data_IF_443562938793
#
_entry.id   IF_443562938793
#
_cell.length_a   1.000
_cell.length_b   1.000
_cell.length_c   1.000
_cell.angle_alpha   90.00
_cell.angle_beta   90.00
_cell.angle_gamma   90.00
#
_symmetry.space_group_name_H-M   'P 1'
#
loop_
_entity.id
_entity.type
_entity.pdbx_description
1 polymer ?
#
# COMPACT_ATOMS: atom_id res chain seq x y z
N UNK A 1 -9.32 24.36 -2.71
CA UNK A 1 -8.52 25.04 -1.47
C UNK A 1 -7.49 23.50 -1.30
N UNK A 2 -5.86 24.15 -1.06
CA UNK A 2 -4.79 23.65 -0.81
C UNK A 2 -4.90 23.28 1.14
N UNK A 3 -4.86 22.13 1.17
CA UNK A 3 -4.66 22.10 2.66
C UNK A 3 -3.51 22.86 3.40
N UNK A 4 -3.86 23.56 4.44
CA UNK A 4 -3.41 24.50 5.42
C UNK A 4 -1.64 23.81 5.59
N UNK A 5 -1.49 22.58 6.01
CA UNK A 5 -0.66 21.85 6.10
C UNK A 5 0.07 20.89 5.42
N UNK A 6 0.53 20.16 5.37
CA UNK A 6 1.09 18.63 5.56
C UNK A 6 1.66 17.70 5.94
N UNK A 7 1.01 16.41 6.08
CA UNK A 7 1.82 15.26 7.22
C UNK A 7 1.63 14.66 6.48
N UNK A 8 3.20 14.19 6.82
CA UNK A 8 3.90 12.85 6.71
C UNK A 8 4.87 12.27 7.82
N UNK A 9 4.61 11.18 7.87
CA UNK A 9 5.59 10.21 8.33
C UNK A 9 6.58 9.63 7.83
N UNK A 10 8.08 9.72 8.71
CA UNK A 10 8.98 9.02 8.67
C UNK A 10 9.43 7.97 9.25
N UNK A 11 9.69 6.72 9.19
CA UNK A 11 10.20 6.12 10.01
C UNK A 11 10.89 4.76 9.93
N UNK A 12 11.59 4.06 10.62
CA UNK A 12 12.16 3.11 10.35
C UNK A 12 11.18 2.05 10.96
N UNK A 13 11.92 0.82 10.59
CA UNK A 13 11.06 -0.81 11.13
C UNK A 13 12.25 -1.81 11.71
N UNK A 14 11.96 -1.63 12.62
CA UNK A 14 12.47 -3.04 13.80
C UNK A 14 12.33 -3.92 13.65
N UNK A 15 12.22 -5.31 14.33
CA UNK A 15 11.96 -6.26 14.06
C UNK A 15 10.89 -6.41 15.16
N UNK A 16 10.89 -5.90 16.21
CA UNK A 16 9.55 -5.79 17.41
C UNK A 16 8.68 -4.14 17.46
N UNK A 17 9.42 -3.28 16.60
CA UNK A 17 8.90 -1.44 16.44
C UNK A 17 8.81 -1.39 15.23
N UNK A 18 8.25 -0.26 14.65
CA UNK A 18 7.88 0.95 14.45
C UNK A 18 8.32 2.13 14.67
N UNK A 19 9.45 2.70 14.75
CA UNK A 19 9.91 4.12 15.32
C UNK A 19 10.25 4.98 14.49
N UNK A 20 9.64 6.21 14.68
CA UNK A 20 9.76 7.14 13.90
C UNK A 20 9.11 8.93 13.96
N UNK A 21 8.87 9.66 12.94
CA UNK A 21 7.86 10.85 13.43
C UNK A 21 6.90 11.22 12.44
N UNK A 22 5.81 11.54 12.65
CA UNK A 22 5.11 12.85 12.18
C UNK A 22 5.77 13.88 11.76
N UNK A 23 5.82 14.55 10.20
CA UNK A 23 6.68 15.31 10.41
C UNK A 23 5.30 16.61 9.76
N UNK A 24 5.40 17.13 10.25
CA UNK A 24 4.04 18.64 9.98
C UNK A 24 4.70 20.09 9.45
N UNK A 25 4.05 20.46 7.98
CA UNK A 25 4.90 21.18 7.65
C UNK A 25 3.91 22.43 7.04
N UNK A 26 4.00 23.93 6.96
CA UNK A 26 3.34 25.20 7.12
C UNK A 26 2.73 25.17 5.37
N UNK A 27 2.56 24.94 4.32
CA UNK A 27 2.19 24.74 3.00
C UNK A 27 1.68 26.28 2.82
N UNK A 28 0.92 27.20 3.47
CA UNK A 28 0.66 28.69 3.09
C UNK A 28 1.50 29.66 3.69
N UNK A 29 0.95 30.84 3.81
CA UNK A 29 2.17 31.79 4.15
C UNK A 29 1.82 32.51 5.66
N UNK A 30 0.92 31.17 6.37
CA UNK A 30 -0.07 31.74 7.47
C UNK A 30 0.88 30.36 9.08
N UNK A 31 1.10 31.09 10.18
CA UNK A 31 1.25 30.07 11.26
C UNK A 31 -0.16 29.25 10.74
N UNK A 32 -0.15 28.22 11.82
CA UNK A 32 -1.50 27.42 12.41
C UNK A 32 -1.00 26.88 13.62
N UNK A 33 -1.97 26.56 14.56
CA UNK A 33 -2.13 25.97 15.58
C UNK A 33 -2.56 24.63 15.27
N UNK A 34 -1.74 23.23 15.35
CA UNK A 34 -1.83 22.50 15.55
C UNK A 34 -2.15 21.29 16.52
N UNK A 35 -3.23 20.62 17.26
CA UNK A 35 -3.51 19.87 18.25
C UNK A 35 -3.34 18.81 17.40
N UNK A 36 -2.49 18.01 18.12
CA UNK A 36 -2.01 16.50 17.90
C UNK A 36 -2.85 15.92 19.14
N UNK A 37 -4.24 15.18 18.43
CA UNK A 37 -4.89 14.48 18.90
C UNK A 37 -4.68 13.15 19.47
N UNK A 38 -4.27 12.42 18.31
CA UNK A 38 -4.08 11.09 18.50
C UNK A 38 -3.21 10.72 16.94
N UNK A 39 -2.89 8.86 16.70
CA UNK A 39 -2.20 8.78 16.17
C UNK A 39 -2.85 7.16 15.77
N UNK A 40 -3.15 6.95 14.72
CA UNK A 40 -3.56 5.22 14.34
C UNK A 40 -2.98 4.63 13.13
N UNK A 41 -2.77 3.44 13.63
CA UNK A 41 -2.17 2.09 11.88
C UNK A 41 -3.65 1.96 11.69
N UNK A 42 -4.23 2.23 10.26
CA UNK A 42 -4.98 2.08 9.30
C UNK A 42 -4.62 0.51 8.16
N UNK A 43 -5.29 -0.09 8.44
CA UNK A 43 -5.18 -1.89 7.96
C UNK A 43 -5.52 -1.72 6.77
N UNK A 44 -4.39 -1.84 5.64
CA UNK A 44 -4.70 -2.21 4.18
C UNK A 44 -5.80 -2.72 3.58
N UNK A 45 -5.97 -3.89 5.15
CA UNK A 45 -6.83 -5.58 4.43
C UNK A 45 -7.87 -5.70 5.52
N UNK A 46 -8.45 -6.81 5.83
CA UNK A 46 -9.27 -6.60 6.57
C UNK A 46 -8.55 -6.74 8.29
N UNK A 47 -7.11 -6.45 8.54
CA UNK A 47 -6.81 -5.96 9.99
C UNK A 47 -7.42 -4.57 10.05
N UNK A 48 -7.82 -4.50 11.43
CA UNK A 48 -8.57 -3.17 12.32
C UNK A 48 -7.66 -2.09 12.26
N UNK A 49 -8.07 -0.95 12.62
CA UNK A 49 -7.52 0.11 13.13
C UNK A 49 -6.89 -0.23 14.63
N UNK A 50 -5.55 0.25 14.87
CA UNK A 50 -5.29 0.24 16.26
C UNK A 50 -4.78 1.70 16.30
N UNK A 51 -4.46 1.85 18.13
CA UNK A 51 -3.89 3.14 18.33
C UNK A 51 -2.52 3.36 18.28
N UNK A 52 -1.58 3.92 17.83
CA UNK A 52 -0.30 4.19 17.78
C UNK A 52 -0.17 5.10 19.29
N UNK A 53 0.62 4.78 20.53
CA UNK A 53 1.14 5.18 21.02
C UNK A 53 1.59 7.11 21.54
N UNK A 54 0.88 8.22 21.25
CA UNK A 54 1.51 8.72 21.22
C UNK A 54 0.70 9.69 22.68
N UNK A 55 1.75 11.07 22.95
CA UNK A 55 1.20 11.67 23.99
C UNK A 55 0.21 13.03 23.09
N UNK A 56 -0.99 13.30 23.05
CA UNK A 56 -1.45 14.78 22.90
C UNK A 56 -0.41 15.86 22.84
N UNK A 57 -0.15 16.71 22.00
CA UNK A 57 0.60 17.79 22.17
C UNK A 57 -0.08 19.11 20.57
N UNK A 58 0.00 20.22 21.43
CA UNK A 58 -0.21 21.29 20.73
C UNK A 58 0.91 21.99 19.90
N UNK A 59 1.05 22.24 18.76
CA UNK A 59 2.45 22.40 17.79
C UNK A 59 1.85 24.30 17.16
N UNK A 60 3.08 24.80 17.04
CA UNK A 60 3.06 26.05 16.68
C UNK A 60 3.75 25.52 15.00
N UNK A 61 2.52 25.75 14.17
CA UNK A 61 2.93 25.35 12.98
C UNK A 61 3.39 26.33 11.83
N UNK A 62 4.79 26.91 11.58
CA UNK A 62 4.94 27.99 10.78
C UNK A 62 5.27 27.68 9.47
N UNK A 63 5.30 28.15 8.23
CA UNK A 63 5.72 28.50 6.84
C UNK A 63 6.74 27.80 6.95
N UNK A 64 6.84 26.82 6.03
CA UNK A 64 7.91 26.11 5.48
C UNK A 64 8.72 25.63 6.63
N UNK A 65 8.35 25.10 7.86
CA UNK A 65 9.40 24.41 8.80
C UNK A 65 8.77 23.44 9.16
N UNK A 66 9.81 22.34 8.93
CA UNK A 66 9.13 20.77 9.32
C UNK A 66 9.50 20.57 11.33
N UNK A 67 8.01 20.39 11.70
CA UNK A 67 8.27 19.96 13.34
C UNK A 67 8.13 18.69 13.44
N UNK A 68 8.41 18.28 14.30
CA UNK A 68 8.23 16.71 14.16
C UNK A 68 7.97 15.99 15.94
N UNK A 69 6.48 15.10 15.90
CA UNK A 69 6.29 14.61 16.65
C UNK A 69 6.44 12.83 16.14
N UNK A 70 7.58 12.83 17.38
CA UNK A 70 7.95 11.05 17.54
C UNK A 70 6.48 9.99 17.78
N UNK A 71 6.83 9.16 17.46
CA UNK A 71 6.51 8.03 18.00
C UNK A 71 6.99 6.41 17.95
N UNK A 72 6.80 5.55 18.62
CA UNK A 72 6.85 4.55 18.79
C UNK A 72 5.96 3.33 19.12
N UNK A 73 5.69 2.56 17.82
CA UNK A 73 4.70 0.82 17.69
C UNK A 73 4.89 0.02 17.66
N UNK A 74 4.96 -0.75 18.69
CA UNK A 74 5.17 -2.41 19.32
C UNK A 74 4.54 -2.69 18.12
N UNK A 75 4.96 -3.71 17.29
CA UNK A 75 4.67 -4.78 16.18
C UNK A 75 3.45 -5.82 16.88
N UNK A 76 3.79 -6.53 17.99
CA UNK A 76 3.41 -7.46 18.52
C UNK A 76 1.95 -7.63 19.05
N UNK A 77 1.20 -6.11 18.77
CA UNK A 77 -0.07 -6.25 18.93
C UNK A 77 -0.69 -5.91 17.61
N UNK A 78 0.09 -6.10 16.18
CA UNK A 78 -0.80 -6.11 15.28
C UNK A 78 -0.80 -6.97 14.32
N UNK A 79 -1.64 -7.93 13.56
CA UNK A 79 -1.71 -9.15 13.30
C UNK A 79 -0.75 -9.01 11.76
N UNK A 80 -0.79 -10.09 11.02
CA UNK A 80 0.07 -10.07 9.96
C UNK A 80 -0.81 -9.22 8.36
N UNK A 81 -0.20 -8.10 8.24
CA UNK A 81 -1.09 -7.50 6.59
C UNK A 81 0.14 -5.94 6.94
N UNK A 82 -0.49 -5.16 5.92
CA UNK A 82 -0.29 -3.77 5.39
C UNK A 82 -0.70 -2.62 5.89
N UNK A 83 0.02 -1.94 6.63
CA UNK A 83 -0.71 -0.93 7.53
C UNK A 83 -0.13 0.80 6.70
N UNK A 84 -0.94 1.50 6.76
CA UNK A 84 -0.89 2.80 7.02
C UNK A 84 -1.16 3.64 8.52
N UNK A 85 -0.03 4.74 8.84
CA UNK A 85 -0.12 5.63 9.31
C UNK A 85 -0.82 7.00 9.47
N UNK A 86 -1.77 6.88 10.25
CA UNK A 86 -2.77 8.12 10.18
C UNK A 86 -2.65 8.69 11.64
N UNK A 87 -2.89 10.57 11.19
CA UNK A 87 -2.43 11.03 12.00
C UNK A 87 -3.78 12.30 12.67
N UNK A 88 -4.71 12.02 13.79
CA UNK A 88 -5.46 12.65 13.80
C UNK A 88 -4.79 14.22 14.44
N UNK A 89 -5.95 15.50 13.76
CA UNK A 89 -5.75 16.58 14.38
C UNK A 89 -6.67 17.77 14.01
N UNK A 90 -6.51 18.25 15.17
CA UNK A 90 -7.19 19.32 14.58
C UNK A 90 -6.24 20.61 14.41
N UNK A 91 -6.22 21.60 12.90
CA UNK A 91 -5.99 22.69 12.59
C UNK A 91 -6.35 24.24 12.98
N UNK A 92 -6.29 24.45 14.00
CA UNK A 92 -7.08 25.89 13.96
C UNK A 92 -8.75 25.81 14.35
N UNK A 93 -8.71 24.85 14.87
CA UNK A 93 -10.02 24.31 15.73
C UNK A 93 -10.67 23.82 14.79
N UNK A 94 -10.25 23.04 13.65
CA UNK A 94 -10.81 22.58 12.50
C UNK A 94 -10.06 21.01 12.41
N UNK A 95 -11.21 19.71 12.82
CA UNK A 95 -10.60 18.50 13.04
C UNK A 95 -10.31 17.89 11.48
N UNK A 96 -8.90 17.14 11.56
CA UNK A 96 -8.75 16.54 10.08
C UNK A 96 -8.11 15.47 10.50
N UNK A 97 -7.37 14.58 9.41
CA UNK A 97 -6.91 12.99 9.16
C UNK A 97 -6.15 13.09 7.98
N UNK A 98 -4.88 12.93 8.26
CA UNK A 98 -3.67 12.78 7.35
C UNK A 98 -3.04 11.80 7.54
N UNK A 99 -3.01 10.57 6.10
CA UNK A 99 -1.99 9.20 5.82
C UNK A 99 -0.79 10.12 6.04
N UNK A 100 0.01 9.27 6.34
CA UNK A 100 1.20 9.73 6.42
C UNK A 100 2.56 9.14 5.93
N UNK A 101 1.37 8.63 4.47
CA UNK A 101 1.93 8.53 3.08
C UNK A 101 2.81 7.12 2.97
N UNK A 102 3.19 6.74 3.71
CA UNK A 102 4.31 5.73 3.84
C UNK A 102 3.30 4.86 4.42
N UNK A 103 4.41 3.18 3.57
CA UNK A 103 3.43 2.07 4.24
C UNK A 103 4.50 1.27 4.82
N UNK A 104 4.21 0.38 5.90
CA UNK A 104 4.81 -0.66 6.15
C UNK A 104 4.12 -2.46 6.28
N UNK A 105 4.85 -3.28 6.09
CA UNK A 105 3.83 -4.49 6.41
C UNK A 105 4.33 -5.43 8.14
N UNK A 106 3.80 -5.93 8.62
CA UNK A 106 4.05 -6.83 9.71
C UNK A 106 3.81 -8.08 9.04
N UNK A 107 4.99 -9.11 8.98
CA UNK A 107 5.02 -10.57 7.95
C UNK A 107 3.89 -11.57 8.77
N UNK A 108 3.39 -12.41 7.01
CA UNK A 108 3.22 -13.29 7.91
C UNK A 108 4.22 -14.64 8.29
N UNK A 109 3.08 -15.35 9.21
CA UNK A 109 4.53 -16.50 9.70
C UNK A 109 5.11 -17.37 8.50
N UNK A 110 5.93 -17.79 8.70
CA UNK A 110 6.62 -18.01 7.40
C UNK A 110 6.03 -19.71 6.70
N UNK A 111 5.60 -20.12 8.01
CA UNK A 111 4.94 -21.74 7.54
C UNK A 111 3.73 -21.63 6.70
N UNK A 112 3.35 -19.92 6.64
CA UNK A 112 1.54 -19.66 6.07
C UNK A 112 1.74 -19.46 4.76
N UNK A 113 2.95 -18.67 4.36
CA UNK A 113 3.07 -18.25 2.98
C UNK A 113 3.81 -18.52 2.16
N UNK A 114 3.80 -18.19 0.78
CA UNK A 114 4.23 -18.95 -0.52
C UNK A 114 5.31 -17.71 -0.46
N UNK A 115 6.54 -18.85 -0.40
CA UNK A 115 8.14 -17.89 -0.85
C UNK A 115 8.51 -18.66 -2.53
N UNK A 116 9.19 -18.04 -3.24
CA UNK A 116 9.86 -17.89 -4.56
C UNK A 116 9.65 -17.33 -5.55
N UNK A 117 9.49 -18.10 -6.80
CA UNK A 117 9.02 -17.39 -8.35
C UNK A 117 8.83 -18.48 -8.87
N UNK A 118 7.33 -17.80 -9.67
CA UNK A 118 6.77 -18.89 -10.27
C UNK A 118 6.82 -18.30 -11.72
N UNK A 119 7.62 -18.93 -13.03
CA UNK A 119 6.92 -18.26 -14.09
C UNK A 119 6.12 -18.50 -14.75
N UNK A 120 5.87 -18.03 -15.61
CA UNK A 120 4.02 -17.76 -15.71
C UNK A 120 4.24 -17.73 -17.74
N UNK A 121 4.84 -17.01 -18.51
CA UNK A 121 4.99 -16.77 -19.66
C UNK A 121 4.39 -16.56 -20.65
N UNK A 122 2.83 -16.19 -19.79
CA UNK A 122 1.28 -16.19 -20.65
C UNK A 122 1.32 -14.85 -21.44
N UNK A 123 0.39 -14.55 -22.26
CA UNK A 123 0.04 -14.04 -23.08
C UNK A 123 -1.30 -13.96 -23.03
N UNK A 124 -2.38 -12.88 -22.70
CA UNK A 124 -3.32 -12.38 -23.20
C UNK A 124 -4.14 -10.90 -23.69
N UNK A 125 -5.12 -11.16 -24.74
CA UNK A 125 -5.12 -10.93 -25.46
C UNK A 125 -6.74 -9.74 -25.24
N UNK A 126 -6.44 -8.49 -25.27
CA UNK A 126 -7.43 -7.53 -24.98
C UNK A 126 -8.07 -7.17 -26.18
N UNK A 127 -9.02 -6.33 -26.18
CA UNK A 127 -9.63 -5.99 -27.16
C UNK A 127 -8.87 -5.18 -28.67
N UNK A 128 -7.67 -4.27 -27.25
CA UNK A 128 -7.06 -3.46 -27.69
C UNK A 128 -5.23 -3.48 -27.89
N UNK A 129 -5.56 -4.64 -27.03
CA UNK A 129 -3.94 -4.74 -26.37
C UNK A 129 -3.68 -6.43 -26.03
N UNK A 130 -2.31 -6.66 -25.68
CA UNK A 130 -2.12 -7.65 -25.51
C UNK A 130 -0.90 -7.42 -23.87
N UNK A 131 -1.40 -8.36 -22.90
CA UNK A 131 -1.14 -8.31 -21.98
C UNK A 131 0.15 -9.88 -21.52
N UNK A 132 1.15 -9.14 -21.49
CA UNK A 132 2.12 -10.89 -21.55
C UNK A 132 2.65 -10.59 -19.70
N UNK A 133 2.20 -11.68 -18.99
CA UNK A 133 2.39 -12.08 -17.68
C UNK A 133 3.60 -12.91 -17.40
N UNK A 134 4.58 -12.27 -17.00
CA UNK A 134 5.97 -12.89 -17.13
C UNK A 134 6.58 -14.12 -16.20
N UNK A 135 6.08 -13.29 -14.64
CA UNK A 135 6.08 -14.14 -13.17
C UNK A 135 5.67 -13.38 -12.62
N UNK A 136 5.87 -14.75 -11.12
CA UNK A 136 5.16 -13.91 -9.98
C UNK A 136 6.14 -13.83 -8.90
N UNK A 137 6.82 -13.05 -8.24
CA UNK A 137 7.91 -13.30 -7.15
C UNK A 137 7.08 -13.19 -5.92
N UNK A 138 7.13 -14.17 -4.97
CA UNK A 138 6.17 -14.87 -3.84
C UNK A 138 7.41 -14.18 -2.46
N UNK A 139 7.03 -12.95 -1.85
CA UNK A 139 7.77 -12.89 -0.80
C UNK A 139 6.94 -13.35 0.71
N UNK A 140 7.55 -12.66 1.86
CA UNK A 140 6.42 -13.33 3.10
C UNK A 140 5.29 -12.30 3.40
N UNK A 141 5.18 -11.03 2.75
CA UNK A 141 4.38 -10.10 2.84
C UNK A 141 3.62 -9.42 1.86
N UNK A 142 4.04 -10.06 0.83
CA UNK A 142 3.31 -9.64 -0.32
C UNK A 142 4.07 -10.89 -1.80
N UNK A 143 3.12 -10.54 -3.27
CA UNK A 143 3.22 -11.10 -4.34
C UNK A 143 4.04 -10.04 -5.16
N UNK A 144 4.37 -10.12 -6.54
CA UNK A 144 4.99 -8.83 -7.42
C UNK A 144 4.63 -9.72 -8.62
N UNK A 145 3.61 -9.36 -9.15
CA UNK A 145 3.19 -9.90 -10.62
C UNK A 145 4.28 -8.73 -11.64
N UNK A 146 4.85 -9.47 -12.64
CA UNK A 146 5.65 -8.93 -13.55
C UNK A 146 4.81 -8.85 -14.82
N UNK A 147 4.40 -7.78 -15.50
CA UNK A 147 3.77 -7.64 -16.92
C UNK A 147 4.60 -7.23 -17.68
N UNK A 148 3.20 -6.81 -19.31
CA UNK A 148 3.91 -5.92 -20.03
C UNK A 148 2.33 -5.76 -20.94
N UNK A 149 1.97 -4.68 -20.80
CA UNK A 149 0.86 -4.22 -21.98
C UNK A 149 1.34 -3.93 -23.12
N UNK A 150 1.05 -4.22 -24.61
CA UNK A 150 1.23 -3.87 -25.74
C UNK A 150 0.27 -3.77 -26.77
N UNK A 151 -0.41 -2.93 -27.24
CA UNK A 151 0.56 -1.32 -26.92
C UNK A 151 0.38 -0.89 -25.71
N UNK A 152 1.62 -0.01 -25.27
CA UNK A 152 1.33 0.64 -23.97
C UNK A 152 -0.10 0.89 -23.32
N UNK A 153 -0.31 1.36 -22.46
CA UNK A 153 -1.90 1.92 -22.21
C UNK A 153 -2.27 1.13 -20.97
N UNK A 154 -3.36 1.81 -20.08
CA UNK A 154 -3.87 1.42 -18.95
C UNK A 154 -4.85 -0.02 -18.64
N UNK A 155 -4.31 -0.80 -17.59
CA UNK A 155 -4.69 -2.17 -17.87
C UNK A 155 -5.63 -1.78 -16.19
N UNK A 156 -6.35 -2.44 -15.67
CA UNK A 156 -7.25 -2.91 -13.98
C UNK A 156 -6.59 -4.17 -14.46
N UNK A 157 -6.48 -4.36 -12.80
CA UNK A 157 -6.10 -6.06 -12.51
C UNK A 157 -6.56 -6.58 -11.43
N UNK A 158 -6.89 -7.35 -11.14
CA UNK A 158 -7.53 -7.88 -9.80
C UNK A 158 -7.28 -9.37 -9.99
N UNK A 159 -6.44 -9.92 -8.37
CA UNK A 159 -5.89 -11.05 -8.52
C UNK A 159 -6.81 -11.38 -7.49
N UNK A 160 -6.71 -13.15 -7.74
CA UNK A 160 -7.80 -13.86 -6.56
C UNK A 160 -6.70 -15.47 -6.45
N UNK A 161 -6.97 -15.52 -5.27
CA UNK A 161 -6.24 -16.76 -4.99
C UNK A 161 -7.46 -17.38 -3.44
N UNK A 162 -7.62 -19.39 -3.86
CA UNK A 162 -8.23 -19.90 -2.91
C UNK A 162 -9.78 -19.13 -2.69
N UNK A 163 -10.34 -18.85 -3.69
CA UNK A 163 -11.47 -18.16 -3.76
C UNK A 163 -11.22 -16.81 -3.20
N UNK A 164 -10.51 -16.20 -2.63
CA UNK A 164 -10.13 -14.86 -2.04
C UNK A 164 -9.87 -13.64 -3.11
N UNK A 165 -10.44 -12.53 -3.11
CA UNK A 165 -9.61 -11.36 -3.98
C UNK A 165 -8.53 -10.91 -2.79
N UNK A 166 -7.25 -11.10 -3.88
CA UNK A 166 -6.26 -10.59 -3.01
C UNK A 166 -5.75 -9.06 -3.83
N UNK A 167 -5.66 -8.04 -2.06
CA UNK A 167 -5.72 -6.78 -2.08
C UNK A 167 -4.30 -6.45 -3.15
N UNK A 168 -5.04 -5.47 -3.92
CA UNK A 168 -3.47 -4.77 -4.60
C UNK A 168 -3.16 -4.03 -3.50
N UNK A 169 -1.91 -3.63 -3.20
CA UNK A 169 -0.96 -2.76 -2.84
C UNK A 169 -1.20 -1.73 -3.93
N UNK A 170 -0.13 -1.98 -4.87
CA UNK A 170 0.42 -0.64 -6.27
C UNK A 170 -0.20 -1.26 -7.36
N UNK A 171 0.08 -0.79 -8.58
CA UNK A 171 0.39 -1.19 -9.66
C UNK A 171 1.33 -0.06 -10.24
N UNK A 172 2.37 -0.37 -10.63
CA UNK A 172 2.99 0.37 -11.59
C UNK A 172 3.26 0.36 -12.78
N UNK A 173 2.72 1.01 -14.06
CA UNK A 173 2.86 0.96 -15.58
C UNK A 173 3.79 1.89 -15.83
N UNK A 174 4.98 1.86 -16.86
CA UNK A 174 5.64 2.57 -17.66
C UNK A 174 4.45 2.77 -18.73
N UNK A 175 4.70 4.02 -18.95
CA UNK A 175 3.66 4.88 -20.06
C UNK A 175 4.13 4.98 -21.71
N UNK A 176 5.76 4.42 -21.63
CA UNK A 176 6.23 4.47 -22.57
C UNK A 176 6.75 2.99 -23.38
N UNK A 177 6.99 1.62 -22.06
CA UNK A 177 7.45 0.87 -22.92
C UNK A 177 6.28 -0.41 -22.31
N UNK A 178 4.96 -0.26 -21.64
CA UNK A 178 3.70 -0.90 -20.91
C UNK A 178 4.46 -1.73 -19.88
N UNK A 179 5.66 -1.63 -19.92
CA UNK A 179 6.41 -2.78 -18.45
C UNK A 179 5.59 -1.84 -17.59
N UNK A 180 5.40 -3.03 -15.97
CA UNK A 180 5.32 -3.25 -15.22
C UNK A 180 5.38 -3.88 -13.92
N UNK A 181 4.68 -3.70 -13.18
CA UNK A 181 4.50 -4.80 -11.41
C UNK A 181 3.21 -4.89 -11.20
N UNK A 182 2.33 -5.55 -10.72
CA UNK A 182 1.49 -5.05 -9.84
C UNK A 182 1.82 -5.77 -8.18
N UNK A 183 1.83 -5.20 -7.32
CA UNK A 183 1.90 -5.77 -6.12
C UNK A 183 0.40 -5.96 -4.92
N UNK A 184 0.61 -7.10 -4.94
CA UNK A 184 -0.57 -7.69 -3.66
C UNK A 184 -0.34 -8.60 -2.80
N UNK A 185 -1.34 -8.75 -1.87
CA UNK A 185 -1.09 -9.41 -0.67
C UNK A 185 -0.22 -10.93 -0.65
N UNK A 186 0.26 -11.31 0.11
CA UNK A 186 1.40 -12.61 -0.25
C UNK A 186 -0.32 -13.67 -0.32
N UNK A 187 0.51 -14.84 -1.33
CA UNK A 187 -0.06 -15.76 -1.57
C UNK A 187 0.29 -16.92 -0.14
N UNK A 188 -0.91 -17.56 0.38
CA UNK A 188 -0.89 -18.66 1.12
C UNK A 188 -0.31 -20.15 0.79
N UNK A 189 0.35 -20.65 1.58
CA UNK A 189 0.91 -22.42 0.93
C UNK A 189 -0.30 -23.34 0.57
N UNK A 190 -1.63 -23.41 1.18
CA UNK A 190 -2.88 -23.87 0.44
C UNK A 190 -3.58 -23.02 -1.11
N UNK A 191 -3.25 -22.19 -1.20
CA UNK A 191 -3.25 -21.67 -2.62
C UNK A 191 -3.06 -22.63 -3.70
N UNK A 192 -3.41 -22.98 -4.48
CA UNK A 192 -3.26 -23.99 -5.66
C UNK A 192 -2.70 -23.10 -7.04
N UNK A 193 -3.86 -22.06 -7.12
CA UNK A 193 -3.68 -21.27 -8.44
C UNK A 193 -4.21 -20.15 -7.89
N UNK A 194 -3.00 -18.92 -9.14
CA UNK A 194 -3.15 -17.39 -8.84
C UNK A 194 -4.27 -16.83 -10.12
N UNK A 195 -5.66 -17.00 -9.74
CA UNK A 195 -6.21 -16.21 -11.06
C UNK A 195 -6.28 -14.70 -10.99
N UNK A 196 -5.83 -14.15 -12.35
CA UNK A 196 -5.32 -12.67 -12.59
C UNK A 196 -6.18 -12.60 -13.82
N UNK A 197 -7.34 -11.19 -13.65
CA UNK A 197 -8.58 -11.01 -13.93
C UNK A 197 -8.22 -9.69 -14.71
N UNK A 198 -8.01 -9.34 -15.75
CA UNK A 198 -7.30 -8.36 -16.55
C UNK A 198 -8.15 -7.39 -17.40
N UNK A 199 -8.48 -6.11 -17.16
CA UNK A 199 -9.19 -5.36 -18.10
C UNK A 199 -8.76 -4.25 -18.41
N UNK A 200 -8.61 -4.36 -20.26
CA UNK A 200 -8.55 -2.81 -21.11
C UNK A 200 -9.30 -1.69 -21.01
N UNK A 201 -9.11 -0.58 -21.92
CA UNK A 201 -9.88 0.08 -22.15
C UNK A 201 -11.30 -0.03 -23.16
N UNK A 202 -12.54 -0.37 -22.79
CA UNK A 202 -13.83 -0.57 -23.92
C UNK A 202 -14.58 -1.73 -23.07
N UNK A 203 -15.98 -1.84 -24.21
CA UNK A 203 -16.49 -2.68 -23.70
C UNK A 203 -15.53 -4.23 -24.35
N UNK A 204 -15.64 -5.36 -23.78
CA UNK A 204 -15.58 -6.68 -23.73
C UNK A 204 -13.97 -6.62 -23.83
N UNK A 205 -13.09 -5.53 -23.68
CA UNK A 205 -12.10 -6.05 -23.22
C UNK A 205 -11.24 -6.77 -21.91
N UNK A 206 -12.13 -7.64 -21.39
CA UNK A 206 -11.76 -8.26 -20.46
C UNK A 206 -11.31 -9.31 -20.29
N UNK A 207 -10.31 -10.57 -19.79
CA UNK A 207 -9.77 -11.44 -20.10
C UNK A 207 -8.86 -12.06 -18.40
N UNK A 208 -9.03 -13.36 -18.44
CA UNK A 208 -8.42 -14.25 -17.03
C UNK A 208 -7.12 -15.05 -17.38
N UNK A 209 -6.51 -15.31 -17.14
CA UNK A 209 -5.36 -16.33 -16.84
C UNK A 209 -5.11 -16.62 -15.18
N UNK A 210 -5.43 -17.90 -15.77
CA UNK A 210 -5.14 -19.23 -14.08
C UNK A 210 -3.94 -19.68 -14.00
N UNK A 211 -2.75 -19.24 -13.12
CA UNK A 211 -1.47 -19.64 -12.83
C UNK A 211 -1.23 -20.59 -12.04
N UNK A 212 -0.95 -21.68 -11.77
CA UNK A 212 -1.06 -23.08 -11.21
C UNK A 212 0.21 -22.67 -10.32
N UNK A 213 0.29 -22.84 -9.27
CA UNK A 213 1.01 -22.65 -7.95
C UNK A 213 2.13 -23.83 -7.75
N UNK A 214 2.94 -24.31 -7.61
CA UNK A 214 4.10 -25.31 -7.40
C UNK A 214 3.81 -25.72 -6.27
#
# INVERSE_FOLDING_TARGET
MSDPISVRARFERFPATVKGAFIFRGEDANPHQVAVEGARVAGLGPGGSSPVPLSPVTLDVVPHRDVFVPFELPLSELEPGWYTLVCDVEVDGIPASYDGGRRFSVPWPRATVRRGQVKVGRQVRLADSTVHVGQVDCSGDSIKLHLRVEPAGEVTIKLFAGGRRLRLLELELDDETGRGKATAYPLMRTDEALRVELKGRGKGSEAAVDIALP
#
